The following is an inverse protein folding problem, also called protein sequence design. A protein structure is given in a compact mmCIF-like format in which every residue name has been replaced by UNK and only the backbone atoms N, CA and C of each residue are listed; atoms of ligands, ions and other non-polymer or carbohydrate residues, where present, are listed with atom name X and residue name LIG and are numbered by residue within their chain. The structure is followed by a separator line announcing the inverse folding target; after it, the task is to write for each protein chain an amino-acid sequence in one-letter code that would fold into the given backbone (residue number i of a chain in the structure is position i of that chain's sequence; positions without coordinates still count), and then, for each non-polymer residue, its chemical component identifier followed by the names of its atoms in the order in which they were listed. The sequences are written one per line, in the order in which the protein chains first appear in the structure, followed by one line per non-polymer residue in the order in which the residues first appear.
data_IF_180344027748
#
_entry.id   IF_180344027748
#
_cell.length_a   1.000
_cell.length_b   1.000
_cell.length_c   1.000
_cell.angle_alpha   90.00
_cell.angle_beta   90.00
_cell.angle_gamma   90.00
#
_symmetry.space_group_name_H-M   'P 1'
#
loop_
_entity.id
_entity.type
_entity.pdbx_description
1 polymer ?
#
# COMPACT_ATOMS: atom_id res chain seq x y z
N UNK A 1 -54.09 27.38 -6.87
CA UNK A 1 -53.18 26.82 -5.86
C UNK A 1 -51.71 26.20 -6.24
N UNK A 2 -50.93 26.35 -7.05
CA UNK A 2 -50.14 25.01 -7.79
C UNK A 2 -48.89 26.24 -7.96
N UNK A 3 -48.33 26.24 -6.71
CA UNK A 3 -46.79 26.83 -7.13
C UNK A 3 -45.88 26.49 -5.52
N UNK A 4 -46.58 25.65 -4.62
CA UNK A 4 -45.58 25.18 -3.57
C UNK A 4 -45.07 23.90 -3.43
N UNK A 5 -44.74 22.77 -4.75
CA UNK A 5 -44.28 21.94 -4.38
C UNK A 5 -43.21 21.75 -5.21
N UNK A 6 -42.70 23.12 -5.79
CA UNK A 6 -41.41 22.77 -6.89
C UNK A 6 -40.32 23.07 -5.84
N UNK A 7 -40.05 23.77 -4.49
CA UNK A 7 -38.67 24.36 -3.85
C UNK A 7 -38.23 23.71 -3.49
N UNK A 8 -38.87 22.37 -2.48
CA UNK A 8 -38.14 21.63 -1.65
C UNK A 8 -37.60 20.40 -2.43
N UNK A 9 -38.11 20.10 -3.53
CA UNK A 9 -37.00 19.62 -4.42
C UNK A 9 -35.68 19.72 -4.89
N UNK A 10 -35.53 21.03 -5.09
CA UNK A 10 -34.18 21.39 -5.09
C UNK A 10 -33.13 21.15 -4.36
N UNK A 11 -33.85 21.14 -3.25
CA UNK A 11 -32.38 21.47 -1.84
C UNK A 11 -31.81 19.86 -1.85
N UNK A 12 -32.59 18.57 -1.78
CA UNK A 12 -32.07 17.81 -1.41
C UNK A 12 -31.40 16.64 -2.71
N UNK A 13 -30.82 17.10 -3.82
CA UNK A 13 -29.95 16.85 -4.19
C UNK A 13 -28.89 17.47 -4.63
N UNK A 14 -28.10 17.86 -4.20
CA UNK A 14 -26.55 18.95 -4.38
C UNK A 14 -25.85 18.32 -3.09
N UNK A 15 -26.56 17.46 -1.71
CA UNK A 15 -25.63 16.96 -1.00
C UNK A 15 -25.19 15.05 -1.35
N UNK A 16 -24.87 14.92 -2.53
CA UNK A 16 -24.19 13.52 -3.14
C UNK A 16 -23.51 13.47 -3.54
N UNK A 17 -22.41 14.85 -3.46
CA UNK A 17 -20.84 15.34 -4.08
C UNK A 17 -19.79 15.32 -3.51
N UNK A 18 -19.95 15.78 -2.16
CA UNK A 18 -19.23 15.78 -1.24
C UNK A 18 -18.61 14.90 -0.57
N UNK A 19 -18.51 13.64 -1.24
CA UNK A 19 -18.19 12.39 -0.28
C UNK A 19 -17.15 11.06 -1.13
N UNK A 20 -16.06 11.67 -2.18
CA UNK A 20 -14.96 10.68 -2.58
C UNK A 20 -14.11 11.21 -2.18
N UNK A 21 -13.34 11.86 -1.71
CA UNK A 21 -12.09 12.39 -1.25
C UNK A 21 -11.36 11.10 -1.46
N UNK A 22 -10.37 10.73 -2.26
CA UNK A 22 -9.08 9.97 -3.00
C UNK A 22 -8.56 9.13 -0.99
N UNK A 23 -8.57 8.48 -1.70
CA UNK A 23 -7.81 7.72 0.27
C UNK A 23 -6.50 7.74 -0.56
N UNK A 24 -5.64 9.22 0.22
CA UNK A 24 -4.05 8.89 0.04
C UNK A 24 -3.73 7.61 0.40
N UNK A 25 -2.90 7.05 -0.33
CA UNK A 25 -1.65 5.88 0.30
C UNK A 25 -0.75 6.42 1.86
N UNK A 26 -1.31 5.91 2.95
CA UNK A 26 -0.64 6.37 3.62
C UNK A 26 1.03 5.71 4.01
N UNK A 27 1.78 6.86 3.20
CA UNK A 27 3.51 6.89 3.09
C UNK A 27 4.37 5.91 4.43
N UNK A 28 4.14 4.85 4.17
CA UNK A 28 4.87 4.20 5.17
C UNK A 28 6.44 4.16 5.44
N UNK A 29 7.33 4.06 6.35
CA UNK A 29 8.44 4.42 6.78
C UNK A 29 9.14 2.83 7.03
N UNK A 30 9.65 2.28 6.40
CA UNK A 30 10.18 0.82 6.98
C UNK A 30 11.65 1.38 7.41
N UNK A 31 12.16 1.61 8.70
CA UNK A 31 13.52 1.41 8.72
C UNK A 31 14.16 0.31 8.81
N UNK A 32 15.17 0.76 8.11
CA UNK A 32 16.26 -0.17 7.49
C UNK A 32 17.71 -0.41 8.31
N UNK A 33 18.09 -1.49 8.66
CA UNK A 33 19.05 -1.98 9.41
C UNK A 33 20.30 -1.92 8.66
N UNK A 34 21.87 -1.26 9.10
CA UNK A 34 22.69 -1.94 8.40
C UNK A 34 23.32 -3.24 8.17
N UNK A 35 23.88 -3.42 7.99
CA UNK A 35 24.19 -5.50 7.47
C UNK A 35 25.61 -5.29 8.86
N UNK A 36 25.17 -6.39 9.40
CA UNK A 36 26.93 -6.41 10.54
C UNK A 36 27.65 -7.72 9.87
N UNK A 37 27.43 -8.23 8.56
CA UNK A 37 28.18 -9.24 8.07
C UNK A 37 27.30 -9.57 6.64
N UNK A 38 28.84 -9.56 5.67
CA UNK A 38 28.45 -9.72 4.04
C UNK A 38 27.51 -10.59 4.07
N UNK A 39 27.02 -10.53 2.17
CA UNK A 39 26.00 -11.60 1.90
C UNK A 39 26.35 -11.65 0.70
N UNK A 40 26.43 -12.99 -0.10
CA UNK A 40 26.75 -13.14 -1.31
C UNK A 40 25.47 -13.10 -2.12
N UNK A 41 25.36 -12.66 -3.30
CA UNK A 41 24.30 -12.77 -4.22
C UNK A 41 24.72 -14.03 -5.04
N UNK A 42 24.22 -14.79 -4.62
CA UNK A 42 24.13 -16.06 -4.83
C UNK A 42 22.79 -17.01 -5.01
N UNK A 43 21.70 -16.23 -4.42
CA UNK A 43 20.43 -16.84 -3.90
C UNK A 43 20.43 -17.86 -2.73
N UNK A 44 21.65 -17.96 -2.18
CA UNK A 44 21.16 -18.55 -0.76
C UNK A 44 20.86 -16.94 0.45
N UNK A 45 20.06 -17.65 0.70
CA UNK A 45 19.79 -16.62 2.00
C UNK A 45 20.08 -17.06 3.32
N UNK A 46 20.99 -17.80 3.62
CA UNK A 46 21.64 -18.53 4.60
C UNK A 46 22.44 -17.87 5.39
N UNK A 47 23.34 -16.58 4.52
CA UNK A 47 23.97 -15.54 5.56
C UNK A 47 24.12 -14.73 6.71
N UNK A 48 24.50 -14.27 7.71
CA UNK A 48 24.26 -14.07 8.65
C UNK A 48 24.12 -12.82 8.37
N UNK A 49 24.60 -11.85 7.38
CA UNK A 49 23.72 -10.74 6.68
C UNK A 49 23.10 -10.25 7.10
N UNK A 50 21.94 -11.22 6.80
CA UNK A 50 20.22 -11.51 6.23
C UNK A 50 19.88 -11.35 8.12
N UNK A 51 20.46 -11.84 9.13
CA UNK A 51 19.18 -11.83 10.11
C UNK A 51 18.71 -10.80 11.04
N UNK A 52 18.81 -9.99 11.17
CA UNK A 52 18.58 -8.16 11.37
C UNK A 52 17.93 -7.50 9.83
N UNK A 53 17.75 -8.15 9.01
CA UNK A 53 17.04 -7.26 7.77
C UNK A 53 15.84 -6.97 8.00
N UNK A 54 15.33 -5.93 7.45
CA UNK A 54 14.06 -5.42 7.58
C UNK A 54 13.01 -6.54 6.98
N UNK A 55 12.07 -7.13 7.42
CA UNK A 55 11.03 -7.73 6.24
C UNK A 55 9.96 -7.06 5.47
N UNK A 56 9.74 -7.12 4.12
CA UNK A 56 8.40 -6.63 3.40
C UNK A 56 7.74 -7.38 2.98
N UNK A 57 6.93 -8.13 3.59
CA UNK A 57 5.17 -8.34 2.27
C UNK A 57 5.20 -7.66 1.48
N UNK A 58 4.61 -8.44 0.11
CA UNK A 58 4.45 -7.87 -1.00
C UNK A 58 2.80 -8.67 -1.49
N UNK A 59 1.97 -7.96 -0.89
CA UNK A 59 0.77 -8.10 -0.40
C UNK A 59 -0.12 -7.30 -1.75
N UNK A 60 0.35 -7.20 -2.66
CA UNK A 60 -0.32 -6.57 -4.08
C UNK A 60 0.42 -7.21 -4.92
N UNK A 61 -0.42 -7.15 -6.40
CA UNK A 61 0.24 -6.97 -7.60
C UNK A 61 0.20 -5.64 -8.15
N UNK A 62 1.55 -5.54 -9.07
CA UNK A 62 1.45 -4.03 -9.62
C UNK A 62 0.82 -4.17 -11.05
N UNK A 63 0.62 -5.47 -11.29
CA UNK A 63 -0.48 -5.66 -12.34
C UNK A 63 -0.63 -7.18 -12.62
N UNK A 64 -1.71 -8.11 -13.55
CA UNK A 64 -2.97 -7.87 -13.97
C UNK A 64 -4.19 -8.53 -13.10
N UNK A 65 -4.97 -8.34 -12.67
CA UNK A 65 -6.11 -7.41 -12.30
C UNK A 65 -6.67 -6.83 -11.23
N UNK A 66 -5.35 -5.97 -10.48
CA UNK A 66 -5.16 -4.69 -9.94
C UNK A 66 -5.61 -4.86 -8.52
N UNK A 67 -4.76 -5.32 -7.31
CA UNK A 67 -4.99 -4.71 -5.59
C UNK A 67 -5.64 -6.01 -5.50
N UNK A 68 -5.66 -6.90 -6.33
CA UNK A 68 -5.75 -8.45 -5.30
C UNK A 68 -4.65 -8.97 -5.02
N UNK A 69 -4.99 -9.84 -3.78
CA UNK A 69 -3.71 -10.84 -3.72
C UNK A 69 -2.91 -11.73 -4.54
N UNK A 70 -1.80 -11.47 -4.09
CA UNK A 70 -1.03 -12.08 -5.24
C UNK A 70 -1.01 -13.52 -5.46
N UNK A 71 -0.99 -14.49 -6.33
CA UNK A 71 -1.03 -15.86 -6.23
C UNK A 71 0.23 -16.57 -5.94
N UNK A 72 0.98 -16.17 -5.49
CA UNK A 72 2.09 -16.24 -4.29
C UNK A 72 2.83 -15.31 -3.47
N UNK A 73 2.45 -15.44 -2.52
CA UNK A 73 3.36 -14.84 -1.41
C UNK A 73 4.80 -14.42 -1.59
N UNK A 74 5.11 -13.39 -0.58
CA UNK A 74 6.80 -13.04 -1.31
C UNK A 74 7.04 -12.03 -0.21
N UNK A 75 7.60 -12.25 0.40
CA UNK A 75 8.96 -11.77 1.87
C UNK A 75 10.03 -11.19 1.07
N UNK A 76 9.92 -9.83 1.15
CA UNK A 76 11.37 -9.07 0.45
C UNK A 76 12.56 -9.15 2.04
N UNK A 77 13.80 -9.56 2.29
CA UNK A 77 14.52 -8.62 3.46
C UNK A 77 15.43 -7.61 2.45
N UNK A 78 15.24 -6.33 3.55
CA UNK A 78 15.68 -5.19 2.97
C UNK A 78 17.02 -4.63 4.23
N UNK A 79 18.31 -4.69 3.58
CA UNK A 79 19.11 -4.00 4.19
C UNK A 79 20.34 -2.80 3.57
N UNK A 80 20.98 -2.43 4.31
CA UNK A 80 21.87 -1.54 3.59
C UNK A 80 23.21 -1.65 4.31
N UNK A 81 24.75 -1.23 3.25
CA UNK A 81 25.91 -1.25 3.45
C UNK A 81 26.07 0.15 3.49
N UNK A 82 27.31 0.32 3.64
CA UNK A 82 28.01 1.90 3.14
C UNK A 82 27.66 2.40 1.57
#
# INVERSE_FOLDING_TARGET
MRRAGSILAAVLGMAACLGAGALQPQRQSLPLSRISAPIQVDGDLSDAGWRNASQVDLPYEIAVKDNGAPPVETTGWLAYDS
#
